data_IF_323083994337
#
_entry.id   IF_323083994337
#
_cell.length_a   1.000
_cell.length_b   1.000
_cell.length_c   1.000
_cell.angle_alpha   90.00
_cell.angle_beta   90.00
_cell.angle_gamma   90.00
#
_symmetry.space_group_name_H-M   'P 1'
#
loop_
_entity.id
_entity.type
_entity.pdbx_description
1 polymer ?
#
# COMPACT_ATOMS: atom_id res chain seq x y z
N UNK A 1 29.79 -6.68 -13.44
CA UNK A 1 28.45 -6.29 -13.83
C UNK A 1 27.68 -5.27 -13.60
N UNK A 2 27.24 -4.19 -13.27
CA UNK A 2 26.50 -2.93 -13.06
C UNK A 2 26.33 -1.71 -13.91
N UNK A 3 24.95 -1.66 -14.06
CA UNK A 3 23.93 -0.14 -14.62
C UNK A 3 25.50 0.44 -16.01
N UNK A 4 24.54 -0.09 -17.45
CA UNK A 4 25.28 0.37 -18.49
C UNK A 4 24.17 1.42 -19.00
N UNK A 5 22.82 1.94 -18.26
CA UNK A 5 21.98 2.45 -18.57
C UNK A 5 22.32 3.64 -17.96
N UNK A 6 22.98 5.31 -17.87
CA UNK A 6 22.13 6.51 -17.63
C UNK A 6 21.59 6.78 -17.40
N UNK A 7 20.76 7.21 -16.43
CA UNK A 7 19.43 7.67 -16.21
C UNK A 7 19.32 8.76 -16.82
N UNK A 8 18.12 9.28 -18.07
CA UNK A 8 17.79 10.45 -19.11
C UNK A 8 17.67 10.28 -20.63
N UNK A 9 18.41 8.91 -20.63
CA UNK A 9 18.06 8.40 -22.66
C UNK A 9 17.46 7.37 -22.87
N UNK A 10 16.25 7.17 -22.02
CA UNK A 10 15.28 6.45 -22.55
C UNK A 10 14.58 7.87 -23.39
N UNK A 11 14.48 7.38 -24.88
CA UNK A 11 14.01 8.16 -25.97
C UNK A 11 12.56 8.26 -26.02
N UNK A 12 11.98 9.04 -25.12
CA UNK A 12 10.61 9.03 -24.66
C UNK A 12 9.43 9.17 -26.05
N UNK A 13 10.23 8.90 -27.55
CA UNK A 13 10.11 9.32 -28.95
C UNK A 13 10.29 7.98 -29.74
N UNK A 14 11.13 6.62 -29.33
CA UNK A 14 11.03 5.37 -29.60
C UNK A 14 9.98 4.14 -29.01
N UNK A 15 9.30 4.49 -28.86
CA UNK A 15 8.14 3.59 -29.02
C UNK A 15 6.93 3.93 -29.85
N UNK A 16 7.65 3.69 -31.63
CA UNK A 16 6.02 4.15 -32.41
C UNK A 16 4.93 3.62 -31.94
N UNK A 17 4.16 4.65 -31.19
CA UNK A 17 2.78 4.54 -31.39
C UNK A 17 2.28 4.90 -32.93
N UNK A 18 1.70 4.05 -33.51
CA UNK A 18 1.26 3.70 -35.16
C UNK A 18 1.20 5.24 -35.43
N UNK A 19 1.77 5.26 -36.12
CA UNK A 19 2.19 6.70 -36.91
C UNK A 19 0.54 7.23 -37.78
N UNK A 20 -0.62 6.50 -37.51
CA UNK A 20 -2.14 6.88 -37.65
C UNK A 20 -2.30 7.79 -36.95
N UNK A 21 -2.93 8.63 -36.33
CA UNK A 21 -3.82 9.16 -35.76
C UNK A 21 -5.31 8.25 -35.90
N UNK A 22 -6.20 7.91 -35.23
CA UNK A 22 -7.53 7.44 -35.99
C UNK A 22 -8.37 8.39 -35.79
N UNK A 23 -8.63 8.65 -37.22
CA UNK A 23 -9.83 9.97 -37.95
C UNK A 23 -10.94 9.79 -36.86
N UNK A 24 -11.06 9.03 -35.86
CA UNK A 24 -12.19 8.88 -34.39
C UNK A 24 -12.34 9.82 -33.42
N UNK A 25 -10.95 10.09 -33.12
CA UNK A 25 -11.41 11.62 -31.87
C UNK A 25 -10.88 13.23 -33.36
N UNK A 26 -11.97 13.76 -33.05
CA UNK A 26 -11.10 15.41 -33.51
C UNK A 26 -12.33 16.01 -33.00
N UNK A 27 -11.30 17.49 -32.11
CA UNK A 27 -11.87 18.59 -31.95
C UNK A 27 -12.04 19.36 -32.79
N UNK A 28 -13.09 20.68 -33.02
CA UNK A 28 -13.04 21.55 -33.89
C UNK A 28 -12.31 22.72 -32.84
N UNK A 29 -11.07 22.85 -33.41
CA UNK A 29 -10.12 23.96 -33.15
C UNK A 29 -10.33 25.23 -33.61
N UNK A 30 -10.94 25.60 -34.30
CA UNK A 30 -11.39 26.92 -35.24
C UNK A 30 -12.66 27.84 -34.14
N UNK A 31 -13.00 27.21 -33.58
CA UNK A 31 -13.90 27.60 -32.63
C UNK A 31 -13.48 28.56 -31.88
N UNK A 32 -12.49 28.04 -31.19
CA UNK A 32 -11.34 29.13 -30.14
C UNK A 32 -10.56 30.33 -30.88
N UNK A 33 -10.73 30.16 -31.79
CA UNK A 33 -10.18 31.40 -32.61
C UNK A 33 -10.69 32.75 -32.93
N UNK A 34 -10.37 33.67 -33.49
CA UNK A 34 -11.35 34.26 -33.54
C UNK A 34 -11.89 34.09 -35.83
N UNK A 35 -12.64 34.76 -35.86
CA UNK A 35 -13.09 34.45 -37.50
C UNK A 35 -12.19 34.69 -37.99
N UNK A 36 -11.46 35.89 -38.52
CA UNK A 36 -10.71 36.40 -39.85
C UNK A 36 -9.22 35.61 -39.28
N UNK A 37 -8.67 34.61 -38.41
CA UNK A 37 -8.04 33.48 -38.60
C UNK A 37 -8.46 32.22 -38.99
N UNK A 38 -9.42 32.19 -38.57
CA UNK A 38 -10.49 31.07 -38.87
C UNK A 38 -11.19 30.68 -40.32
N UNK A 39 -11.10 31.76 -41.10
CA UNK A 39 -11.25 31.69 -42.54
C UNK A 39 -10.17 31.74 -43.21
N UNK A 40 -9.19 32.03 -42.93
CA UNK A 40 -7.63 32.25 -43.21
C UNK A 40 -7.28 30.31 -43.77
N UNK A 41 -7.34 29.90 -44.89
CA UNK A 41 -7.42 28.94 -45.63
C UNK A 41 -6.13 27.92 -45.02
N UNK A 42 -4.81 28.57 -45.38
CA UNK A 42 -3.86 27.85 -44.37
C UNK A 42 -4.10 27.91 -43.00
N UNK A 43 -4.74 28.35 -41.56
CA UNK A 43 -4.98 27.92 -40.64
C UNK A 43 -6.38 27.39 -40.53
N UNK A 44 -7.39 26.95 -41.13
CA UNK A 44 -8.30 26.27 -40.91
C UNK A 44 -8.03 24.86 -41.06
N UNK A 45 -6.91 24.52 -42.17
CA UNK A 45 -5.94 23.18 -42.25
C UNK A 45 -5.30 22.89 -41.30
N UNK A 46 -4.23 23.50 -40.68
CA UNK A 46 -3.56 23.63 -39.65
C UNK A 46 -4.71 23.29 -38.03
N UNK A 47 -5.70 24.19 -37.96
CA UNK A 47 -6.54 23.97 -36.94
C UNK A 47 -7.29 22.32 -37.09
N UNK A 48 -7.89 22.31 -38.36
CA UNK A 48 -8.23 20.46 -38.74
C UNK A 48 -7.14 19.53 -38.24
N UNK A 49 -5.99 19.89 -38.73
CA UNK A 49 -4.57 18.77 -38.36
C UNK A 49 -4.52 18.50 -36.87
N UNK A 50 -4.71 19.76 -36.41
CA UNK A 50 -4.09 19.53 -35.19
C UNK A 50 -5.51 19.51 -34.12
N UNK A 51 -7.04 19.47 -34.54
CA UNK A 51 -7.97 19.21 -33.81
C UNK A 51 -8.15 17.75 -34.12
N UNK A 52 -7.33 16.97 -34.80
CA UNK A 52 -7.19 14.91 -34.36
C UNK A 52 -6.38 14.96 -33.68
N UNK A 53 -5.24 15.37 -33.40
CA UNK A 53 -4.30 15.10 -32.59
C UNK A 53 -4.92 15.78 -31.50
N UNK A 54 -4.85 16.97 -31.06
CA UNK A 54 -5.74 17.35 -30.06
C UNK A 54 -7.11 16.47 -29.74
N UNK A 55 -7.83 15.88 -29.97
CA UNK A 55 -8.65 14.98 -29.82
C UNK A 55 -7.99 13.57 -29.15
N UNK A 56 -7.10 13.03 -29.88
CA UNK A 56 -6.15 11.68 -29.60
C UNK A 56 -5.99 12.11 -28.16
N UNK A 57 -5.16 12.88 -27.65
CA UNK A 57 -4.39 13.84 -26.70
C UNK A 57 -5.53 13.31 -25.51
N UNK A 58 -6.89 14.13 -25.73
CA UNK A 58 -7.85 14.03 -24.90
C UNK A 58 -8.74 13.28 -24.36
N UNK A 59 -8.77 12.24 -25.31
CA UNK A 59 -9.50 10.67 -25.43
C UNK A 59 -8.45 9.85 -24.61
N UNK A 60 -6.63 10.12 -24.62
CA UNK A 60 -5.91 9.29 -24.22
C UNK A 60 -5.90 10.12 -22.52
N UNK A 61 -6.15 10.96 -22.43
CA UNK A 61 -6.30 11.61 -21.12
C UNK A 61 -6.90 11.08 -19.83
N UNK A 62 -8.43 10.73 -21.15
CA UNK A 62 -9.60 10.54 -20.15
C UNK A 62 -9.66 8.93 -19.82
N UNK A 63 -8.82 8.35 -20.73
CA UNK A 63 -8.51 6.91 -20.80
C UNK A 63 -7.32 6.96 -19.00
N UNK A 64 -6.57 7.50 -19.06
CA UNK A 64 -5.16 7.55 -17.85
C UNK A 64 -5.92 7.59 -16.86
N UNK A 65 -7.32 8.85 -16.50
CA UNK A 65 -7.95 9.15 -15.36
C UNK A 65 -8.31 8.30 -15.41
N UNK A 66 -9.06 7.15 -16.10
CA UNK A 66 -9.98 6.41 -15.74
C UNK A 66 -9.43 5.07 -14.93
N UNK A 67 -8.10 4.89 -15.47
CA UNK A 67 -7.26 4.26 -15.18
C UNK A 67 -6.51 4.45 -12.98
N UNK A 68 -6.91 5.49 -13.00
CA UNK A 68 -6.78 6.38 -11.67
C UNK A 68 -8.14 6.08 -10.71
N UNK A 69 -9.13 5.21 -11.52
CA UNK A 69 -9.86 4.74 -10.31
C UNK A 69 -9.94 3.15 -10.48
N UNK A 70 -10.06 2.66 -9.19
CA UNK A 70 -10.32 0.88 -9.49
C UNK A 70 -11.98 0.80 -10.04
N UNK A 71 -12.89 1.51 -10.23
CA UNK A 71 -14.29 1.27 -11.21
C UNK A 71 -13.92 1.20 -12.39
N UNK A 72 -12.95 1.71 -12.91
CA UNK A 72 -12.74 2.28 -14.15
C UNK A 72 -11.84 1.85 -14.96
N UNK A 73 -10.67 1.33 -13.86
CA UNK A 73 -9.46 0.75 -14.59
C UNK A 73 -9.24 -0.31 -15.33
N UNK A 74 -8.98 -0.37 -16.48
CA UNK A 74 -8.56 -2.12 -17.09
C UNK A 74 -7.43 -2.25 -17.24
N UNK A 75 -6.50 -1.70 -18.61
CA UNK A 75 -5.04 -2.18 -17.98
C UNK A 75 -4.19 -1.47 -17.09
N UNK A 76 -4.74 -0.66 -16.57
CA UNK A 76 -4.15 -0.20 -15.07
C UNK A 76 -4.28 -0.93 -14.04
N UNK A 77 -4.91 -2.10 -13.91
CA UNK A 77 -5.24 -2.77 -12.86
C UNK A 77 -4.08 -3.69 -12.29
N UNK A 78 -2.94 -4.21 -13.16
CA UNK A 78 -1.87 -4.19 -12.48
C UNK A 78 -1.28 -3.78 -11.59
N UNK A 79 -1.11 -2.60 -12.04
CA UNK A 79 -0.39 -1.45 -10.87
C UNK A 79 -1.64 -1.43 -9.65
N UNK A 80 -2.88 -1.29 -9.33
CA UNK A 80 -3.49 -1.57 -8.40
C UNK A 80 -3.16 -2.74 -7.45
N UNK A 81 -3.00 -3.65 -8.12
CA UNK A 81 -2.82 -5.54 -7.58
C UNK A 81 -1.61 -5.47 -6.79
N UNK A 82 -0.49 -5.13 -7.53
CA UNK A 82 0.76 -5.01 -6.71
C UNK A 82 0.65 -3.81 -5.71
N UNK A 83 -0.64 -2.83 -5.61
CA UNK A 83 -0.26 -1.76 -4.70
C UNK A 83 -1.22 -2.46 -3.69
N UNK A 84 -1.97 -3.39 -4.09
CA UNK A 84 -2.74 -3.96 -2.53
C UNK A 84 -2.04 -5.25 -2.54
N UNK A 85 -1.33 -5.47 -3.08
CA UNK A 85 -0.25 -7.44 -2.49
C UNK A 85 -1.27 -8.36 -3.09
N UNK A 86 -2.19 -8.18 -4.21
CA UNK A 86 -2.83 -9.13 -5.02
C UNK A 86 -2.36 -9.72 -5.54
N UNK A 87 -2.13 -10.68 -5.73
CA UNK A 87 -1.77 -11.59 -7.01
C UNK A 87 -2.47 -11.62 -8.38
N UNK A 88 -1.85 -10.59 -9.47
CA UNK A 88 -2.71 -10.67 -10.68
C UNK A 88 -2.95 -11.79 -11.57
N UNK A 89 -4.01 -12.32 -11.82
CA UNK A 89 -4.68 -13.13 -12.37
C UNK A 89 -5.17 -12.77 -13.80
N UNK A 90 -4.75 -12.90 -14.96
CA UNK A 90 -4.70 -12.70 -16.39
C UNK A 90 -5.95 -13.71 -16.76
N UNK A 91 -6.49 -14.39 -16.07
CA UNK A 91 -7.50 -15.22 -16.32
C UNK A 91 -9.01 -14.53 -16.04
N UNK A 92 -8.93 -13.59 -15.08
CA UNK A 92 -10.32 -13.10 -14.57
C UNK A 92 -10.46 -12.09 -15.87
N UNK A 93 -11.91 -11.27 -15.40
CA UNK A 93 -12.26 -10.79 -16.51
C UNK A 93 -11.80 -9.14 -15.76
N UNK A 94 -11.85 -7.94 -16.71
CA UNK A 94 -11.81 -6.73 -15.16
C UNK A 94 -12.46 -6.52 -14.24
N UNK A 95 -13.88 -6.63 -14.31
CA UNK A 95 -14.97 -6.37 -13.09
C UNK A 95 -14.43 -7.29 -12.40
N UNK A 96 -14.31 -9.19 -12.24
CA UNK A 96 -14.28 -9.78 -11.26
C UNK A 96 -12.55 -9.19 -10.37
N UNK A 97 -11.82 -9.01 -10.73
CA UNK A 97 -10.53 -8.00 -10.70
C UNK A 97 -10.93 -6.54 -9.64
N UNK A 98 -11.73 -5.67 -10.53
CA UNK A 98 -11.76 -4.95 -9.40
C UNK A 98 -12.60 -5.05 -8.04
N UNK A 99 -13.58 -6.25 -8.30
CA UNK A 99 -14.69 -6.62 -7.08
C UNK A 99 -13.93 -7.16 -6.24
N UNK A 100 -12.72 -8.03 -6.55
CA UNK A 100 -11.74 -8.42 -5.76
C UNK A 100 -10.67 -7.28 -4.73
N UNK A 101 -10.09 -6.22 -5.77
CA UNK A 101 -9.36 -4.73 -5.29
C UNK A 101 -10.63 -4.18 -3.98
N UNK A 102 -11.75 -3.73 -4.76
CA UNK A 102 -12.61 -3.14 -3.64
C UNK A 102 -13.18 -4.18 -2.57
N UNK A 103 -13.25 -5.33 -2.53
CA UNK A 103 -13.31 -6.21 -1.22
C UNK A 103 -12.42 -6.01 -0.57
N UNK A 104 -10.72 -6.37 -0.83
CA UNK A 104 -9.40 -5.64 -0.36
C UNK A 104 -9.89 -4.16 0.23
N UNK A 105 -10.01 -3.46 -0.55
CA UNK A 105 -9.75 -1.66 0.06
C UNK A 105 -10.92 -2.01 0.89
N UNK A 106 -12.29 -2.05 1.34
CA UNK A 106 -13.51 -2.05 2.45
C UNK A 106 -12.53 -3.23 3.49
N UNK A 107 -12.00 -4.17 3.10
CA UNK A 107 -11.68 -4.80 4.26
C UNK A 107 -10.73 -4.39 5.25
N UNK A 108 -9.69 -3.26 4.99
CA UNK A 108 -8.89 -3.08 5.40
C UNK A 108 -9.24 -2.04 6.74
N UNK A 109 -10.42 -1.69 7.00
CA UNK A 109 -11.34 -0.74 7.94
C UNK A 109 -10.61 0.09 8.26
N UNK A 110 -10.62 0.25 9.46
CA UNK A 110 -9.79 1.62 10.04
C UNK A 110 -8.99 1.06 10.99
N UNK A 111 -7.52 1.00 11.07
CA UNK A 111 -7.29 0.53 12.24
C UNK A 111 -6.93 1.35 13.71
N UNK A 112 -7.92 0.87 14.60
CA UNK A 112 -8.15 1.60 15.90
C UNK A 112 -7.01 1.41 17.01
N UNK A 113 -6.82 1.47 17.77
CA UNK A 113 -6.31 0.84 18.92
C UNK A 113 -6.88 -0.80 19.84
N UNK A 114 -7.76 -0.62 19.91
CA UNK A 114 -8.67 -1.31 20.05
C UNK A 114 -8.14 -2.63 18.99
N UNK A 115 -8.51 -2.40 18.25
CA UNK A 115 -8.05 -3.68 16.63
C UNK A 115 -6.74 -3.96 16.77
N UNK A 116 -5.90 -3.23 17.08
CA UNK A 116 -4.32 -3.72 17.45
C UNK A 116 -4.44 -4.44 18.68
N UNK A 117 -4.83 -4.29 19.84
CA UNK A 117 -4.64 -4.86 21.62
C UNK A 117 -5.34 -6.31 21.54
N UNK A 118 -6.77 -6.28 20.56
CA UNK A 118 -7.36 -7.91 19.91
C UNK A 118 -6.26 -8.94 19.09
N UNK A 119 -6.22 -8.14 18.71
CA UNK A 119 -4.88 -9.00 17.18
C UNK A 119 -3.97 -9.45 18.27
N UNK A 120 -3.12 -8.68 18.64
CA UNK A 120 -1.99 -8.95 19.55
C UNK A 120 -2.73 -9.88 20.70
N UNK A 121 -3.32 -9.91 21.09
CA UNK A 121 -3.35 -10.63 22.71
C UNK A 121 -3.78 -12.04 21.88
N UNK A 122 -4.89 -12.20 20.52
CA UNK A 122 -4.96 -13.06 20.09
C UNK A 122 -3.62 -13.86 19.68
N UNK A 123 -2.67 -13.20 19.30
CA UNK A 123 -1.28 -13.89 19.03
C UNK A 123 -0.55 -14.27 20.19
N UNK A 124 -1.04 -13.23 21.33
CA UNK A 124 0.51 -13.38 22.34
C UNK A 124 -0.20 -15.14 23.48
N UNK A 125 -1.71 -15.12 23.32
CA UNK A 125 -2.84 -16.06 23.85
C UNK A 125 -2.79 -15.12 25.23
N UNK A 126 -2.28 -13.79 25.27
CA UNK A 126 -2.47 -12.97 26.93
C UNK A 126 -2.89 -11.75 26.37
N UNK A 127 -3.13 -10.92 27.41
CA UNK A 127 -3.09 -9.62 27.91
C UNK A 127 -2.58 -8.60 27.27
N UNK A 128 -2.93 -7.84 26.32
CA UNK A 128 -1.76 -6.80 25.53
C UNK A 128 -2.52 -5.39 25.55
N UNK A 129 -1.57 -4.76 25.78
CA UNK A 129 -1.46 -2.87 25.94
C UNK A 129 -0.86 -2.18 24.74
N UNK A 130 -1.81 -1.47 24.22
CA UNK A 130 -1.61 -0.39 23.28
C UNK A 130 -1.61 1.06 24.08
N UNK A 131 -0.31 1.99 23.59
CA UNK A 131 -0.24 3.18 24.23
C UNK A 131 0.23 3.56 23.07
N UNK A 132 -0.67 4.98 22.77
CA UNK A 132 -0.45 5.96 21.38
C UNK A 132 0.58 7.23 21.90
N UNK A 133 1.76 7.27 21.19
CA UNK A 133 2.82 8.56 21.55
C UNK A 133 2.76 9.36 20.23
N UNK A 134 1.49 9.89 20.10
CA UNK A 134 0.94 11.12 19.04
C UNK A 134 2.08 11.59 18.93
N UNK A 135 2.91 12.37 20.03
CA UNK A 135 3.88 13.42 19.32
C UNK A 135 5.30 12.75 18.47
N UNK A 136 5.36 11.44 19.20
CA UNK A 136 6.59 11.00 17.77
C UNK A 136 5.95 10.09 17.15
N UNK A 137 4.80 10.44 16.89
CA UNK A 137 4.26 9.39 15.92
C UNK A 137 4.20 7.95 15.66
N UNK A 138 4.20 7.31 17.07
CA UNK A 138 4.65 5.95 17.75
C UNK A 138 3.61 5.32 18.32
N UNK A 139 2.88 4.19 18.18
CA UNK A 139 2.36 3.11 19.30
C UNK A 139 3.51 2.29 19.60
N UNK A 140 2.77 1.93 21.10
CA UNK A 140 3.86 0.97 21.99
C UNK A 140 2.86 -0.19 22.38
N UNK A 141 3.05 -1.53 22.10
CA UNK A 141 2.58 -2.53 22.26
C UNK A 141 3.58 -3.38 23.31
N UNK A 142 2.60 -3.22 24.57
CA UNK A 142 3.38 -3.91 25.37
C UNK A 142 2.28 -5.09 25.92
N UNK A 143 3.33 -6.27 25.72
CA UNK A 143 2.89 -7.89 26.36
C UNK A 143 2.68 -7.92 28.23
N UNK A 144 1.58 -7.84 28.14
CA UNK A 144 1.35 -8.13 29.86
C UNK A 144 1.13 -9.65 30.32
N UNK A 145 0.05 -10.81 29.34
CA UNK A 145 0.13 -11.30 30.24
C UNK A 145 0.74 -12.61 29.72
N UNK A 146 1.58 -12.33 29.25
CA UNK A 146 2.95 -13.39 28.90
C UNK A 146 4.63 -13.09 29.17
N UNK A 147 5.34 -13.84 29.81
CA UNK A 147 6.76 -13.44 29.95
C UNK A 147 7.60 -13.42 28.34
N UNK A 148 8.30 -12.40 28.51
CA UNK A 148 8.94 -13.44 27.18
C UNK A 148 8.73 -13.00 26.18
N UNK A 149 8.83 -13.29 24.66
CA UNK A 149 8.98 -13.16 23.21
C UNK A 149 7.54 -14.36 23.06
N UNK A 150 6.16 -13.71 22.72
CA UNK A 150 5.34 -14.74 22.49
C UNK A 150 6.11 -15.82 20.73
N UNK A 151 5.12 -16.52 20.68
CA UNK A 151 5.13 -17.38 19.78
C UNK A 151 4.84 -16.56 18.60
N UNK A 152 5.32 -16.98 17.26
CA UNK A 152 4.82 -16.50 15.96
C UNK A 152 5.10 -14.94 15.71
N UNK A 153 5.94 -14.22 16.52
CA UNK A 153 6.10 -12.52 16.17
C UNK A 153 6.21 -12.25 15.00
N UNK A 154 6.90 -12.93 13.72
CA UNK A 154 7.23 -13.20 12.46
C UNK A 154 5.05 -12.58 11.73
N UNK A 155 4.63 -13.69 12.30
CA UNK A 155 3.42 -13.26 11.21
C UNK A 155 3.11 -12.49 12.01
N UNK A 156 2.69 -12.21 13.47
CA UNK A 156 2.01 -10.77 13.91
C UNK A 156 2.85 -9.85 13.31
N UNK A 157 3.88 -9.21 13.26
CA UNK A 157 4.56 -8.40 12.38
C UNK A 157 4.08 -8.36 11.12
N UNK A 158 4.26 -9.21 10.23
CA UNK A 158 3.46 -9.00 9.16
C UNK A 158 2.26 -8.83 9.05
N UNK A 159 1.14 -9.60 9.70
CA UNK A 159 -0.46 -8.80 9.92
C UNK A 159 -0.05 -7.50 10.33
N UNK A 160 0.21 -6.94 11.43
CA UNK A 160 0.64 -5.36 12.02
C UNK A 160 1.16 -4.43 10.70
N UNK A 161 2.17 -4.60 9.95
CA UNK A 161 2.56 -3.68 9.23
C UNK A 161 0.82 -3.79 8.04
N UNK A 162 0.28 -4.88 7.59
CA UNK A 162 -0.96 -4.64 6.55
C UNK A 162 -2.02 -3.77 7.26
N UNK A 163 -2.05 -3.87 8.88
CA UNK A 163 -2.71 -3.21 9.49
C UNK A 163 -2.72 -1.70 9.66
N UNK A 164 -1.28 -1.50 10.34
CA UNK A 164 -1.12 -0.29 10.70
C UNK A 164 -1.16 0.88 9.58
N UNK A 165 -1.19 2.11 10.38
CA UNK A 165 -0.90 3.49 8.81
C UNK A 165 0.40 3.31 8.65
N UNK A 166 0.84 3.43 7.42
CA UNK A 166 2.13 4.00 7.19
C UNK A 166 3.03 4.89 7.76
N UNK A 167 2.09 5.88 8.05
CA UNK A 167 3.18 7.25 8.97
C UNK A 167 3.22 6.88 10.65
N UNK A 168 2.35 5.80 10.73
CA UNK A 168 3.03 5.17 12.52
C UNK A 168 4.12 4.35 12.82
N UNK A 169 5.08 4.61 13.59
CA UNK A 169 5.87 3.63 13.98
C UNK A 169 5.28 2.62 15.30
N UNK A 170 6.05 1.74 15.20
CA UNK A 170 5.63 0.73 16.60
C UNK A 170 7.11 0.58 17.09
N UNK A 171 6.81 0.19 18.45
CA UNK A 171 7.38 -0.62 19.19
C UNK A 171 6.89 -1.68 20.35
N UNK A 172 8.14 -2.92 20.64
CA UNK A 172 7.18 -3.78 21.35
C UNK A 172 7.87 -3.39 22.70
N UNK A 173 7.00 -3.98 23.39
CA UNK A 173 7.95 -3.90 25.41
C UNK A 173 7.22 -5.27 25.76
N UNK A 174 8.42 -6.47 26.38
CA UNK A 174 7.65 -7.76 26.74
C UNK A 174 8.41 -7.43 28.01
N UNK A 175 7.34 -8.43 28.77
CA UNK A 175 7.35 -8.77 30.67
C UNK A 175 8.66 -9.70 30.59
N UNK A 176 9.21 -9.19 31.85
CA UNK A 176 10.22 -10.50 32.10
C UNK A 176 10.27 -10.30 33.45
N UNK A 177 10.80 -11.71 34.47
CA UNK A 177 10.67 -12.18 35.08
C UNK A 177 11.61 -10.52 36.01
N UNK A 178 10.60 -10.31 37.06
CA UNK A 178 12.32 -9.23 37.95
C UNK A 178 12.51 -9.79 39.28
N UNK A 179 13.77 -9.36 39.87
CA UNK A 179 14.39 -9.61 40.95
C UNK A 179 13.63 -9.80 42.37
N UNK A 180 12.48 -8.83 42.24
CA UNK A 180 11.16 -8.84 43.51
C UNK A 180 10.42 -9.97 43.12
N UNK A 181 9.95 -10.45 42.18
CA UNK A 181 9.21 -11.73 41.46
C UNK A 181 9.66 -12.82 42.00
N UNK A 182 11.46 -13.13 41.98
CA UNK A 182 12.03 -14.06 42.59
C UNK A 182 12.19 -14.38 43.81
N UNK A 183 11.79 -13.15 44.13
CA UNK A 183 12.23 -13.39 45.90
C UNK A 183 11.65 -14.54 46.73
N UNK A 184 10.29 -14.96 46.60
CA UNK A 184 9.95 -16.07 47.11
C UNK A 184 10.34 -17.42 47.00
N UNK A 185 11.09 -17.21 45.50
CA UNK A 185 11.42 -18.92 45.03
C UNK A 185 13.46 -19.19 45.60
N UNK A 186 13.61 -20.45 46.25
CA UNK A 186 14.93 -20.99 46.96
C UNK A 186 15.94 -21.29 45.51
N UNK A 187 17.42 -20.18 46.00
CA UNK A 187 18.23 -20.92 45.14
C UNK A 187 18.48 -22.40 44.46
N UNK A 188 18.09 -23.43 45.28
CA UNK A 188 17.66 -24.87 44.89
C UNK A 188 17.09 -25.05 43.87
N UNK A 189 15.75 -24.16 44.40
CA UNK A 189 14.43 -24.48 43.03
C UNK A 189 15.06 -24.04 41.99
N UNK A 190 15.56 -22.63 41.49
CA UNK A 190 16.26 -22.23 40.63
C UNK A 190 17.17 -22.72 39.45
N UNK A 191 18.23 -23.30 40.52
CA UNK A 191 19.40 -24.27 40.22
C UNK A 191 19.13 -25.28 39.08
N UNK A 192 18.32 -25.48 38.43
CA UNK A 192 17.66 -26.76 37.40
C UNK A 192 17.69 -26.30 36.29
N UNK A 193 17.38 -24.93 36.60
CA UNK A 193 17.08 -24.50 35.01
C UNK A 193 17.74 -23.44 34.59
N UNK A 194 17.38 -22.75 33.29
CA UNK A 194 18.58 -22.06 32.59
C UNK A 194 18.27 -20.64 33.07
N UNK A 195 18.80 -19.64 32.96
CA UNK A 195 18.88 -18.31 33.09
C UNK A 195 17.56 -17.05 32.28
N UNK A 196 17.31 -18.16 30.86
CA UNK A 196 16.32 -18.16 29.98
C UNK A 196 15.18 -18.19 30.62
N UNK A 197 14.75 -19.47 31.02
CA UNK A 197 13.82 -20.06 31.85
C UNK A 197 13.59 -19.57 33.26
N UNK A 198 14.72 -19.08 34.09
CA UNK A 198 14.28 -18.19 35.12
C UNK A 198 13.53 -16.69 34.91
N UNK A 199 13.82 -16.09 33.58
CA UNK A 199 13.60 -14.50 33.21
C UNK A 199 12.38 -15.27 32.41
N UNK A 200 11.69 -15.73 32.38
CA UNK A 200 9.99 -16.09 31.57
C UNK A 200 9.82 -17.39 32.28
N UNK A 201 9.84 -17.19 33.89
CA UNK A 201 9.09 -18.35 35.09
C UNK A 201 7.74 -17.54 35.02
N UNK A 202 6.48 -18.55 35.16
CA UNK A 202 5.19 -18.37 35.06
C UNK A 202 5.04 -18.12 36.26
N UNK A 203 4.11 -17.11 37.19
CA UNK A 203 3.82 -17.15 38.29
C UNK A 203 2.52 -18.44 38.33
N UNK A 204 2.91 -18.70 40.02
CA UNK A 204 2.04 -20.12 40.12
C UNK A 204 0.88 -19.40 40.45
#
# INVERSE_FOLDING_TARGET
MYGKTLYGRSQYSQESSSSTVPEEYFVDLARYAPPFLAEIREMAEIYRTQGYEVGQLQHDLEDLIDQCYIVTATWGLPRWEQMFGVATNMSLTYEQRREILMAKLRGQGTTTRKMIEDTAAAFSGGEVKVIEDNPSHLFIIRFIGIKGIPRNMQAFVSMLEDIKPAHLAYRFEYRYTTWNELKPYTWNHLGGMTWDDVRTLKEA
#
